data_IF_827809084774
#
_entry.id   IF_827809084774
#
_cell.length_a   1.000
_cell.length_b   1.000
_cell.length_c   1.000
_cell.angle_alpha   90.00
_cell.angle_beta   90.00
_cell.angle_gamma   90.00
#
_symmetry.space_group_name_H-M   'P 1'
#
loop_
_entity.id
_entity.type
_entity.pdbx_description
1 polymer ?
#
# COMPACT_ATOMS: atom_id res chain seq x y z
N UNK A 1 -24.38 2.07 18.44
CA UNK A 1 -24.81 3.15 17.89
C UNK A 1 -24.73 2.61 16.14
N UNK A 2 -25.77 2.06 15.15
CA UNK A 2 -26.07 1.60 14.00
C UNK A 2 -25.52 3.27 13.35
N UNK A 3 -24.78 3.56 12.48
CA UNK A 3 -24.33 4.09 11.39
C UNK A 3 -25.38 3.44 10.10
N UNK A 4 -26.25 4.40 10.05
CA UNK A 4 -27.32 4.01 8.73
C UNK A 4 -26.08 4.61 7.60
N UNK A 5 -25.64 3.93 6.91
CA UNK A 5 -24.62 4.16 5.48
C UNK A 5 -25.97 4.50 4.13
N UNK A 6 -26.47 4.98 4.49
CA UNK A 6 -28.23 5.21 3.20
C UNK A 6 -27.89 6.58 2.84
N UNK A 7 -26.95 7.46 2.12
CA UNK A 7 -27.14 8.55 1.07
C UNK A 7 -26.84 8.32 -0.01
N UNK A 8 -26.44 7.53 -0.81
CA UNK A 8 -26.01 8.02 -2.52
C UNK A 8 -26.44 6.58 -2.92
N UNK A 9 -27.43 6.02 -2.65
CA UNK A 9 -27.63 4.36 -3.66
C UNK A 9 -28.54 5.04 -4.56
N UNK A 10 -29.31 6.51 -5.00
CA UNK A 10 -30.37 6.63 -6.36
C UNK A 10 -29.63 6.20 -7.73
N UNK A 11 -27.85 6.60 -7.81
CA UNK A 11 -27.75 6.36 -9.04
C UNK A 11 -26.99 5.47 -9.77
N UNK A 12 -26.57 4.19 -7.91
CA UNK A 12 -26.11 3.18 -8.21
C UNK A 12 -26.70 2.19 -8.55
N UNK A 13 -28.28 2.00 -8.23
CA UNK A 13 -28.87 0.95 -8.69
C UNK A 13 -29.14 0.16 -9.55
N UNK A 14 -29.20 0.86 -10.59
CA UNK A 14 -28.99 0.70 -12.39
C UNK A 14 -27.99 0.13 -13.04
N UNK A 15 -27.17 -0.30 -12.21
CA UNK A 15 -25.90 -0.52 -12.48
C UNK A 15 -25.22 -2.38 -11.79
N UNK A 16 -26.21 -2.18 -11.00
CA UNK A 16 -25.66 -3.84 -10.32
C UNK A 16 -26.53 -4.55 -10.73
N UNK A 17 -26.12 -5.28 -12.20
CA UNK A 17 -27.01 -6.51 -12.84
C UNK A 17 -26.07 -7.64 -12.38
N UNK A 18 -26.43 -8.12 -11.54
CA UNK A 18 -25.40 -9.32 -10.96
C UNK A 18 -24.14 -8.88 -11.32
N UNK A 19 -22.97 -8.10 -11.61
CA UNK A 19 -22.09 -7.79 -11.60
C UNK A 19 -21.28 -7.48 -9.43
N UNK A 20 -20.09 -8.66 -9.58
CA UNK A 20 -18.85 -7.99 -8.04
C UNK A 20 -18.44 -7.15 -8.40
N UNK A 21 -18.31 -6.70 -7.23
CA UNK A 21 -17.20 -5.20 -7.01
C UNK A 21 -16.20 -5.19 -6.06
N UNK A 22 -15.11 -5.15 -6.01
CA UNK A 22 -14.27 -4.66 -5.25
C UNK A 22 -14.75 -3.47 -5.03
N UNK A 23 -14.86 -3.07 -3.69
CA UNK A 23 -15.23 -1.90 -3.20
C UNK A 23 -13.90 -0.82 -2.03
N UNK A 24 -13.59 -0.18 -2.43
CA UNK A 24 -12.39 1.18 -1.98
C UNK A 24 -13.28 2.32 -1.67
N UNK A 25 -12.93 2.64 -0.28
CA UNK A 25 -13.14 4.00 0.17
C UNK A 25 -12.09 4.73 0.99
N UNK A 26 -11.63 5.64 0.28
CA UNK A 26 -10.44 6.59 0.62
C UNK A 26 -10.95 8.05 1.57
N UNK A 27 -10.60 8.16 2.61
CA UNK A 27 -10.96 9.73 2.97
C UNK A 27 -9.30 10.34 3.22
N UNK A 28 -9.68 11.32 2.87
CA UNK A 28 -8.17 12.81 3.07
C UNK A 28 -7.32 12.02 3.22
N UNK A 29 -6.02 13.82 3.06
CA UNK A 29 -5.92 14.58 1.85
C UNK A 29 -5.20 13.59 0.87
N UNK A 30 -5.56 12.82 0.16
CA UNK A 30 -5.18 12.16 -1.43
C UNK A 30 -5.61 12.08 -2.62
N UNK A 31 -4.87 12.02 -3.20
CA UNK A 31 -5.11 11.67 -4.53
C UNK A 31 -4.90 9.93 -4.83
N UNK A 32 -5.74 9.50 -5.89
CA UNK A 32 -6.34 8.49 -6.01
C UNK A 32 -6.16 7.53 -7.60
N UNK A 33 -5.01 6.67 -7.75
CA UNK A 33 -5.33 6.65 -9.54
C UNK A 33 -5.33 4.81 -9.76
N UNK A 34 -5.97 4.52 -10.08
CA UNK A 34 -6.12 2.61 -10.51
C UNK A 34 -6.08 2.69 -12.61
N UNK A 35 -5.01 1.98 -12.53
CA UNK A 35 -4.48 1.58 -14.18
C UNK A 35 -4.81 0.08 -14.68
N UNK A 36 -5.71 -0.14 -15.78
CA UNK A 36 -5.56 -1.72 -16.30
C UNK A 36 -5.76 -0.89 -17.37
N UNK A 37 -5.51 -2.03 -18.14
CA UNK A 37 -5.00 -2.05 -19.61
C UNK A 37 -5.23 -1.11 -20.24
N UNK A 38 -4.52 0.16 -19.94
CA UNK A 38 -4.53 1.19 -20.59
C UNK A 38 -5.18 2.55 -20.44
N UNK A 39 -6.61 2.32 -19.52
CA UNK A 39 -7.35 2.75 -19.13
C UNK A 39 -6.91 3.35 -17.76
N UNK A 40 -8.13 4.60 -17.21
CA UNK A 40 -7.16 4.65 -16.07
C UNK A 40 -8.86 5.86 -15.13
N UNK A 41 -8.50 5.34 -14.14
CA UNK A 41 -9.33 6.21 -12.80
C UNK A 41 -8.68 7.21 -12.17
N UNK A 42 -8.52 8.36 -12.37
CA UNK A 42 -8.02 9.36 -11.69
C UNK A 42 -8.40 10.33 -10.65
N UNK A 43 -8.25 10.60 -9.80
CA UNK A 43 -9.05 11.65 -8.69
C UNK A 43 -8.29 12.99 -8.70
N UNK A 44 -7.15 13.06 -9.55
CA UNK A 44 -6.17 14.40 -9.79
C UNK A 44 -7.06 15.01 -10.49
N UNK A 45 -7.34 14.68 -12.24
CA UNK A 45 -7.94 15.26 -13.84
C UNK A 45 -9.42 15.53 -13.03
N UNK A 46 -10.23 14.92 -12.05
CA UNK A 46 -11.83 14.45 -12.04
C UNK A 46 -12.35 15.23 -10.85
N UNK A 47 -13.13 15.77 -10.72
CA UNK A 47 -14.10 16.34 -9.39
C UNK A 47 -15.48 15.52 -9.56
N UNK A 48 -15.94 15.10 -10.91
CA UNK A 48 -17.12 14.24 -10.93
C UNK A 48 -16.96 12.52 -11.07
N UNK A 49 -18.15 12.03 -10.98
CA UNK A 49 -18.14 10.54 -11.31
C UNK A 49 -17.73 10.20 -12.70
N UNK A 50 -16.26 9.03 -12.53
CA UNK A 50 -14.97 8.94 -13.51
C UNK A 50 -15.93 7.56 -13.72
N UNK A 51 -15.89 7.03 -15.34
CA UNK A 51 -16.07 5.22 -15.25
C UNK A 51 -15.38 5.13 -16.50
N UNK A 52 -15.10 3.89 -16.32
CA UNK A 52 -14.17 3.05 -17.39
C UNK A 52 -15.25 1.73 -17.62
N UNK A 53 -14.48 0.97 -18.32
CA UNK A 53 -15.16 -0.34 -18.20
C UNK A 53 -14.36 -1.47 -17.18
N UNK A 54 -13.81 -1.11 -16.90
CA UNK A 54 -13.28 -1.94 -15.35
C UNK A 54 -13.88 -1.37 -14.28
N UNK A 55 -14.40 -0.45 -14.18
CA UNK A 55 -14.82 0.32 -12.70
C UNK A 55 -15.46 1.82 -12.79
N UNK A 56 -15.61 2.15 -11.33
CA UNK A 56 -16.13 3.53 -11.20
C UNK A 56 -15.37 4.30 -9.96
N UNK A 57 -15.21 5.43 -10.56
CA UNK A 57 -14.50 6.62 -9.57
C UNK A 57 -15.64 7.45 -8.78
N UNK A 58 -16.15 7.64 -7.62
CA UNK A 58 -16.98 8.68 -7.36
C UNK A 58 -16.63 9.27 -6.33
N UNK A 59 -16.89 10.43 -6.10
CA UNK A 59 -16.71 11.21 -4.79
C UNK A 59 -17.84 11.53 -3.84
N UNK A 60 -17.72 11.53 -2.87
CA UNK A 60 -18.50 11.67 -1.50
C UNK A 60 -18.00 12.87 -0.83
N UNK A 61 -19.33 13.68 -0.15
CA UNK A 61 -18.80 14.61 0.73
C UNK A 61 -18.83 13.90 2.72
N UNK A 62 -17.52 14.49 2.83
CA UNK A 62 -16.87 14.20 4.31
C UNK A 62 -18.15 15.17 4.92
N UNK A 63 -19.10 14.88 5.51
CA UNK A 63 -20.54 15.16 6.66
C UNK A 63 -19.43 15.23 7.78
N UNK A 64 -18.24 14.63 8.41
CA UNK A 64 -18.08 14.51 9.41
C UNK A 64 -16.26 15.65 9.40
N UNK A 65 -15.95 16.26 8.23
CA UNK A 65 -15.24 17.03 8.10
C UNK A 65 -16.04 18.49 8.93
N UNK A 66 -15.19 18.97 9.98
CA UNK A 66 -15.45 20.46 10.60
C UNK A 66 -15.25 22.04 9.28
N UNK A 67 -14.10 21.52 8.47
CA UNK A 67 -13.89 22.16 7.22
C UNK A 67 -14.30 21.76 5.71
N UNK A 68 -14.91 22.89 5.16
CA UNK A 68 -15.06 22.31 4.25
C UNK A 68 -13.78 22.65 2.63
N UNK A 69 -12.69 22.20 3.38
CA UNK A 69 -11.87 22.25 2.20
C UNK A 69 -12.12 20.94 1.25
N UNK A 70 -12.46 21.70 0.01
CA UNK A 70 -11.97 20.84 -1.65
C UNK A 70 -11.44 19.52 -1.78
N UNK A 71 -10.00 19.48 -1.04
CA UNK A 71 -9.53 18.28 -1.15
C UNK A 71 -10.06 17.45 0.06
N UNK A 72 -11.19 17.72 1.03
CA UNK A 72 -11.50 16.51 1.90
C UNK A 72 -12.41 15.47 1.21
N UNK A 73 -12.51 15.23 0.23
CA UNK A 73 -14.16 14.21 -0.62
C UNK A 73 -13.35 13.10 -0.28
N UNK A 74 -14.57 12.41 0.10
CA UNK A 74 -14.16 11.12 0.24
C UNK A 74 -13.95 10.52 -1.07
N UNK A 75 -13.19 9.15 -1.99
CA UNK A 75 -12.61 9.03 -3.11
C UNK A 75 -12.96 7.26 -3.15
N UNK A 76 -14.56 7.11 -3.59
CA UNK A 76 -14.85 5.71 -3.45
C UNK A 76 -14.47 4.99 -4.92
N UNK A 77 -14.10 4.03 -5.32
CA UNK A 77 -13.95 2.76 -6.14
C UNK A 77 -14.51 1.90 -6.11
N UNK A 78 -15.63 1.49 -7.21
CA UNK A 78 -16.23 0.08 -7.59
C UNK A 78 -15.38 -0.49 -8.67
N UNK A 79 -14.22 -1.77 -8.87
CA UNK A 79 -13.13 -1.88 -9.72
C UNK A 79 -14.29 -3.59 -9.77
N UNK A 80 -14.71 -3.83 -11.20
CA UNK A 80 -14.80 -4.89 -11.06
C UNK A 80 -14.54 -6.24 -10.70
N UNK A 81 -15.31 -7.32 -10.29
CA UNK A 81 -13.95 -8.54 -9.66
C UNK A 81 -14.00 -9.15 -10.66
N UNK A 82 -12.72 -9.93 -10.73
CA UNK A 82 -12.19 -10.49 -11.92
C UNK A 82 -11.09 -10.35 -12.24
N UNK A 83 -10.44 -8.94 -12.09
CA UNK A 83 -8.87 -8.77 -12.33
C UNK A 83 -8.60 -8.37 -10.67
N UNK A 84 -6.81 -8.19 -10.59
CA UNK A 84 -6.43 -7.45 -10.13
C UNK A 84 -5.61 -6.21 -10.41
N UNK A 85 -5.76 -5.01 -9.24
CA UNK A 85 -5.47 -3.74 -10.13
C UNK A 85 -4.58 -3.07 -9.20
N UNK A 86 -3.46 -2.49 -9.75
CA UNK A 86 -2.69 -1.58 -9.26
C UNK A 86 -3.03 -0.38 -8.70
N UNK A 87 -3.01 0.22 -7.53
CA UNK A 87 -3.99 0.69 -7.38
C UNK A 87 -2.87 1.96 -6.40
N UNK A 88 -2.59 3.50 -6.69
CA UNK A 88 -1.39 4.27 -6.36
C UNK A 88 -2.03 5.82 -5.71
N UNK A 89 -1.59 5.90 -4.62
CA UNK A 89 -2.54 7.17 -3.61
C UNK A 89 -1.46 8.09 -2.90
N UNK A 90 -1.63 8.56 -3.53
CA UNK A 90 -0.54 10.05 -3.79
C UNK A 90 -0.75 11.23 -2.53
N UNK A 91 0.05 11.52 -1.16
CA UNK A 91 -0.60 12.59 -0.35
C UNK A 91 -1.01 13.71 -1.05
N UNK A 92 -1.71 14.77 -0.69
CA UNK A 92 -1.99 16.01 -1.22
C UNK A 92 -1.21 17.15 -0.49
N UNK A 93 -1.97 16.68 0.80
CA UNK A 93 -1.53 17.77 2.14
C UNK A 93 -0.98 16.84 3.15
N UNK A 94 -0.60 17.33 4.09
CA UNK A 94 -0.54 16.33 5.76
C UNK A 94 -1.24 16.82 6.33
N UNK A 95 -1.95 15.15 6.55
CA UNK A 95 -3.06 14.78 7.28
C UNK A 95 -2.73 13.22 7.81
N UNK A 96 -4.27 12.68 7.70
CA UNK A 96 -3.95 11.28 7.72
C UNK A 96 -5.45 10.96 6.98
N UNK A 97 -5.24 9.61 6.08
CA UNK A 97 -6.01 8.65 5.48
C UNK A 97 -6.38 7.54 6.37
N UNK A 98 -7.35 7.18 6.19
CA UNK A 98 -8.37 5.98 6.21
C UNK A 98 -8.92 5.58 4.77
N UNK A 99 -8.03 3.86 4.79
CA UNK A 99 -8.13 3.27 3.64
C UNK A 99 -9.17 2.06 4.34
N UNK A 100 -10.22 1.78 2.97
CA UNK A 100 -11.33 0.50 3.47
C UNK A 100 -11.55 -0.06 2.51
N UNK A 101 -11.49 -1.42 2.31
CA UNK A 101 -11.19 -1.98 1.15
C UNK A 101 -12.36 -3.35 1.36
N UNK A 102 -13.52 -3.43 0.46
CA UNK A 102 -14.58 -4.88 0.51
C UNK A 102 -15.14 -5.19 -0.38
N UNK A 103 -15.72 -6.12 -0.24
CA UNK A 103 -16.27 -6.55 -1.44
C UNK A 103 -18.38 -6.60 -1.94
N UNK A 104 -18.49 -6.21 -2.79
CA UNK A 104 -19.81 -6.29 -2.90
C UNK A 104 -20.25 -6.94 -3.92
N UNK A 105 -21.36 -7.94 -3.44
CA UNK A 105 -21.69 -9.03 -4.69
C UNK A 105 -22.48 -8.66 -5.57
N UNK A 106 -23.24 -9.54 -5.92
CA UNK A 106 -24.46 -9.49 -7.44
C UNK A 106 -25.46 -8.52 -6.47
N UNK A 107 -26.04 -8.95 -5.48
CA UNK A 107 -27.54 -8.09 -4.73
C UNK A 107 -26.79 -6.69 -4.22
N UNK A 108 -25.55 -6.49 -4.32
CA UNK A 108 -25.24 -5.02 -3.65
C UNK A 108 -24.91 -5.29 -2.02
N UNK A 109 -24.72 -6.47 -1.48
CA UNK A 109 -24.92 -6.91 -0.01
C UNK A 109 -23.17 -6.63 -0.21
N UNK A 110 -22.53 -5.46 1.15
CA UNK A 110 -21.24 -5.63 1.35
C UNK A 110 -20.48 -6.50 2.21
N UNK A 111 -19.68 -6.87 1.74
CA UNK A 111 -18.62 -7.87 3.28
C UNK A 111 -17.21 -8.03 2.99
N UNK A 112 -16.59 -8.90 4.06
CA UNK A 112 -15.03 -9.17 4.25
C UNK A 112 -14.10 -7.19 4.64
N UNK A 113 -14.96 -6.79 4.87
CA UNK A 113 -13.93 -5.03 4.93
C UNK A 113 -13.16 -5.42 5.87
N UNK A 114 -11.87 -4.15 5.03
CA UNK A 114 -10.79 -4.40 5.79
C UNK A 114 -10.64 -2.96 5.99
N UNK A 115 -9.76 -2.22 7.48
CA UNK A 115 -10.08 -1.24 7.56
C UNK A 115 -8.25 -0.72 7.78
N UNK A 116 -7.72 0.35 7.28
CA UNK A 116 -6.31 0.93 7.86
C UNK A 116 -6.60 2.21 7.98
N UNK A 117 -6.80 2.19 9.55
CA UNK A 117 -7.22 3.56 9.74
C UNK A 117 -5.96 5.16 10.12
N UNK A 118 -6.07 5.59 10.36
CA UNK A 118 -4.98 6.84 10.93
C UNK A 118 -3.43 6.89 10.17
N UNK A 119 -3.52 6.38 9.12
CA UNK A 119 -2.32 6.09 7.87
C UNK A 119 -1.79 8.03 7.81
N UNK A 120 -1.10 8.42 8.29
CA UNK A 120 -0.05 9.51 8.40
C UNK A 120 0.24 9.83 6.46
N UNK A 121 -0.07 11.14 6.25
CA UNK A 121 0.54 11.15 4.88
C UNK A 121 0.78 12.45 4.74
N UNK A 122 1.49 12.99 3.85
CA UNK A 122 1.94 14.16 3.34
C UNK A 122 1.97 14.44 1.84
N UNK A 123 2.59 15.46 1.15
CA UNK A 123 2.50 16.30 0.07
C UNK A 123 3.36 14.61 -0.35
N UNK A 124 4.65 14.30 -0.09
CA UNK A 124 5.21 12.94 -0.75
C UNK A 124 4.90 11.65 -0.31
N UNK A 125 4.48 11.21 0.11
CA UNK A 125 3.73 10.35 0.89
C UNK A 125 2.84 9.57 -0.01
N UNK A 126 3.89 8.29 -0.83
CA UNK A 126 2.85 7.06 -2.14
C UNK A 126 2.64 6.08 -0.99
N UNK A 127 1.71 5.86 -1.70
CA UNK A 127 0.87 4.14 -1.11
C UNK A 127 0.67 3.85 -2.24
N UNK A 128 1.31 2.06 -2.45
CA UNK A 128 0.61 1.34 -2.95
C UNK A 128 0.15 0.03 -2.75
N UNK A 129 -0.69 -0.11 -3.05
CA UNK A 129 -1.58 -1.63 -2.97
C UNK A 129 -2.31 -2.45 -4.30
N UNK A 130 -2.66 -3.42 -4.36
CA UNK A 130 -3.40 -4.04 -4.71
C UNK A 130 -4.60 -4.84 -4.54
N UNK A 131 -5.72 -4.38 -5.46
CA UNK A 131 -7.09 -4.18 -5.15
C UNK A 131 -7.14 -5.87 -6.32
N UNK A 132 -7.43 -6.74 -5.26
CA UNK A 132 -7.75 -7.89 -5.64
C UNK A 132 -8.63 -8.58 -4.39
N UNK A 133 -9.37 -10.06 -5.12
CA UNK A 133 -10.43 -10.17 -4.27
C UNK A 133 -9.93 -11.35 -3.47
N UNK A 134 -8.39 -11.15 -3.08
CA UNK A 134 -7.57 -12.19 -2.08
C UNK A 134 -7.74 -11.24 -0.70
N UNK A 135 -7.75 -12.37 0.35
CA UNK A 135 -7.99 -11.79 1.39
C UNK A 135 -6.48 -10.62 2.46
N UNK A 136 -5.68 -10.76 0.93
CA UNK A 136 -4.51 -10.32 1.61
C UNK A 136 -3.72 -8.95 0.72
N UNK A 137 -4.88 -7.85 1.39
CA UNK A 137 -4.58 -6.74 1.06
C UNK A 137 -3.30 -6.12 1.99
N UNK A 138 -2.60 -5.75 1.08
CA UNK A 138 -1.01 -5.04 1.81
C UNK A 138 -0.89 -3.65 1.14
N UNK A 139 -0.50 -3.05 2.32
CA UNK A 139 -0.42 -1.38 1.85
C UNK A 139 1.33 -1.22 2.18
N UNK A 140 1.68 -1.08 1.07
CA UNK A 140 3.33 -0.31 0.97
C UNK A 140 3.00 0.72 0.76
N UNK A 141 3.96 1.68 1.86
CA UNK A 141 3.48 3.43 1.89
C UNK A 141 5.42 3.61 2.06
N UNK A 142 5.70 4.75 1.01
CA UNK A 142 6.61 5.12 0.86
C UNK A 142 6.55 6.75 1.74
N UNK A 143 7.15 6.99 2.73
CA UNK A 143 6.71 8.18 3.45
C UNK A 143 7.48 9.38 2.38
N UNK A 144 8.76 9.57 2.30
CA UNK A 144 9.29 10.65 1.84
C UNK A 144 9.14 10.83 0.52
N UNK A 145 8.87 9.80 -0.60
CA UNK A 145 8.50 9.83 -1.53
C UNK A 145 9.85 9.52 -2.30
N UNK A 146 11.37 8.76 -1.92
CA UNK A 146 12.82 7.88 -2.53
C UNK A 146 12.22 7.12 -3.60
N UNK A 147 11.05 6.25 -3.14
CA UNK A 147 11.16 4.82 -3.88
C UNK A 147 11.28 3.70 -2.95
N UNK A 148 11.31 3.92 -1.98
CA UNK A 148 11.46 2.70 -0.96
C UNK A 148 11.04 2.95 0.17
N UNK A 149 9.62 1.64 0.45
CA UNK A 149 8.75 1.58 1.61
C UNK A 149 8.97 1.65 2.85
N UNK A 150 9.10 2.60 3.80
CA UNK A 150 9.41 2.55 4.76
C UNK A 150 8.97 1.40 5.64
N UNK A 151 7.51 1.31 5.46
CA UNK A 151 6.13 0.78 6.04
C UNK A 151 5.56 -0.17 5.10
N UNK A 152 5.08 -1.45 5.87
CA UNK A 152 3.91 -1.90 5.28
C UNK A 152 3.19 -2.21 6.08
N UNK A 153 2.07 -2.36 5.42
CA UNK A 153 0.12 -2.39 6.49
C UNK A 153 -0.21 -3.50 6.06
N UNK A 154 -0.80 -4.52 6.63
CA UNK A 154 -1.32 -6.15 6.50
C UNK A 154 -3.04 -6.05 7.52
N UNK A 155 -3.80 -5.92 6.88
CA UNK A 155 -5.01 -6.67 8.13
C UNK A 155 -4.73 -7.56 8.25
N UNK A 156 -5.73 -7.95 9.77
CA UNK A 156 -5.23 -8.99 10.17
C UNK A 156 -6.60 -10.05 10.38
N UNK A 157 -7.07 -10.91 11.33
CA UNK A 157 -8.39 -11.61 10.67
C UNK A 157 -9.62 -11.11 10.99
N UNK A 158 -9.28 -10.15 12.11
CA UNK A 158 -10.37 -8.83 12.71
C UNK A 158 -10.85 -8.19 11.33
N UNK A 159 -9.95 -8.07 10.72
CA UNK A 159 -10.01 -6.89 9.38
C UNK A 159 -9.59 -5.90 9.69
N UNK A 160 -8.98 -5.28 10.41
CA UNK A 160 -7.98 -4.16 10.90
C UNK A 160 -6.78 -4.21 10.39
N UNK A 161 -6.13 -2.77 10.03
CA UNK A 161 -4.92 -3.27 9.33
C UNK A 161 -3.57 -2.66 10.43
N UNK A 162 -2.79 -3.78 10.62
CA UNK A 162 -1.35 -3.55 10.96
C UNK A 162 -0.06 -3.78 10.48
N UNK A 163 1.03 -2.64 11.32
CA UNK A 163 2.67 -2.69 10.87
C UNK A 163 2.56 -4.09 10.57
N UNK A 164 3.65 -4.26 9.69
CA UNK A 164 4.27 -5.67 9.14
C UNK A 164 5.44 -5.67 9.73
N UNK A 165 5.80 -6.18 11.37
CA UNK A 165 7.58 -5.79 11.68
C UNK A 165 8.42 -5.95 11.21
N UNK A 166 9.24 -5.92 10.32
CA UNK A 166 10.71 -6.45 9.86
C UNK A 166 10.86 -7.62 10.44
N UNK A 167 11.20 -8.50 10.53
CA UNK A 167 11.86 -9.37 11.40
C UNK A 167 13.45 -9.17 12.24
N UNK A 168 13.63 -9.04 13.22
CA UNK A 168 14.70 -8.77 13.78
C UNK A 168 16.03 -9.77 13.43
N UNK A 169 15.51 -11.01 12.99
CA UNK A 169 16.22 -11.90 12.47
C UNK A 169 17.16 -11.57 11.00
N UNK A 170 16.24 -10.67 10.29
CA UNK A 170 17.01 -10.26 8.81
C UNK A 170 18.11 -9.94 9.45
N UNK A 171 18.19 -8.74 10.28
CA UNK A 171 19.43 -7.91 10.33
C UNK A 171 20.79 -8.87 11.46
N UNK A 172 20.12 -10.49 12.10
CA UNK A 172 21.14 -10.62 12.42
C UNK A 172 21.73 -11.51 11.94
N UNK A 173 21.37 -11.97 10.84
CA UNK A 173 21.67 -12.99 9.72
C UNK A 173 22.33 -12.20 8.63
N UNK A 174 22.60 -10.54 8.72
CA UNK A 174 23.03 -9.61 7.91
C UNK A 174 24.19 -9.31 8.65
N UNK A 175 24.10 -8.93 9.72
CA UNK A 175 24.79 -8.53 10.44
C UNK A 175 26.29 -10.08 10.21
N UNK A 176 25.88 -11.06 10.86
CA UNK A 176 26.79 -12.31 11.25
C UNK A 176 27.20 -12.41 9.38
N UNK A 177 26.77 -12.88 8.96
CA UNK A 177 27.01 -12.98 7.13
C UNK A 177 28.52 -11.96 7.41
N UNK A 178 28.15 -10.57 7.70
CA UNK A 178 29.32 -9.52 7.47
C UNK A 178 30.26 -10.01 8.32
N UNK A 179 30.06 -10.18 9.71
CA UNK A 179 31.44 -10.55 10.75
C UNK A 179 32.38 -11.65 10.02
N UNK A 180 31.21 -12.62 9.59
CA UNK A 180 32.16 -13.76 9.03
C UNK A 180 32.51 -13.69 8.08
N UNK A 181 32.39 -12.88 6.83
CA UNK A 181 33.13 -12.74 5.59
C UNK A 181 34.49 -11.72 6.54
N UNK A 182 34.57 -10.54 7.32
CA UNK A 182 35.80 -10.22 7.69
C UNK A 182 36.73 -10.77 8.01
N UNK A 183 35.85 -11.62 9.29
CA UNK A 183 37.26 -12.93 9.97
C UNK A 183 37.86 -13.85 8.74
N UNK A 184 36.98 -14.18 7.80
CA UNK A 184 37.78 -15.03 7.10
C UNK A 184 38.51 -14.15 6.08
N UNK A 185 38.30 -12.92 5.51
CA UNK A 185 39.48 -12.47 5.05
C UNK A 185 40.76 -12.13 6.10
N UNK A 186 40.73 -11.67 7.29
CA UNK A 186 41.74 -11.69 8.39
C UNK A 186 42.71 -12.65 8.48
N UNK A 187 41.94 -14.24 8.18
CA UNK A 187 42.47 -15.58 8.02
C UNK A 187 43.84 -15.69 7.04
N UNK A 188 43.41 -15.07 5.75
CA UNK A 188 43.68 -15.14 4.36
C UNK A 188 44.99 -14.11 4.47
N UNK A 189 44.55 -13.10 4.93
CA UNK A 189 45.81 -12.26 5.47
C UNK A 189 46.91 -12.89 6.39
N UNK A 190 46.67 -13.31 7.10
CA UNK A 190 47.78 -13.41 8.42
C UNK A 190 48.62 -14.97 8.17
N UNK A 191 47.52 -15.55 7.05
CA UNK A 191 48.50 -17.18 6.27
C UNK A 191 49.07 -16.69 5.00
N UNK A 192 49.00 -15.74 4.03
CA UNK A 192 49.87 -14.77 3.32
C UNK A 192 50.97 -14.49 3.75
N UNK A 193 50.77 -13.60 5.30
CA UNK A 193 52.14 -12.93 6.23
C UNK A 193 53.12 -14.17 6.66
N UNK A 194 52.66 -16.03 6.76
CA UNK A 194 53.25 -16.80 7.37
C UNK A 194 54.25 -17.22 6.26
N UNK A 195 53.37 -17.32 4.83
CA UNK A 195 53.85 -17.57 3.84
C UNK A 195 55.18 -16.99 3.49
N UNK A 196 55.18 -15.56 3.81
CA UNK A 196 56.18 -14.51 3.07
C UNK A 196 57.44 -14.57 4.15
N UNK A 197 56.98 -14.85 5.55
CA UNK A 197 58.15 -14.84 6.69
C UNK A 197 58.63 -16.22 6.20
N UNK A 198 58.40 -17.24 5.94
CA UNK A 198 59.10 -18.64 5.56
C UNK A 198 60.15 -18.35 4.15
N UNK A 199 59.41 -17.70 3.26
CA UNK A 199 60.23 -17.66 1.89
C UNK A 199 61.38 -16.66 2.18
N UNK A 200 61.57 -15.62 3.09
CA UNK A 200 62.45 -15.08 3.15
C UNK A 200 63.52 -15.97 4.32
N UNK A 201 63.72 -16.55 4.69
CA UNK A 201 64.44 -16.97 5.50
C UNK A 201 65.04 -18.51 4.76
N UNK A 202 65.54 -18.18 2.92
CA UNK A 202 66.54 -19.01 2.67
C UNK A 202 67.88 -18.53 2.51
N UNK A 203 68.51 -19.50 3.28
CA UNK A 203 70.37 -18.52 3.50
C UNK A 203 70.57 -18.91 2.03
N UNK A 204 71.00 -17.83 1.39
CA UNK A 204 72.24 -17.96 -0.03
C UNK A 204 73.39 -18.94 0.75
N UNK A 205 73.87 -19.61 0.51
CA UNK A 205 75.12 -20.54 0.27
C UNK A 205 76.11 -20.47 -0.92
#
# INVERSE_FOLDING_TARGET
>A
MRTTWYSSFGDVADQINGQKYIYIRIACPVEVSVTYKGESLNSAEEDQTVRTDFGTLTFEDNEDSLYEQENDRIKVLRLKEGADYDVQIVGTDRGKMNYTIGFMDENGDYSDFRYFDDIRVTQRTVIDTVATVSKESVLKIDEDGDGKYEKKLRAKENGYGEEVKRSIWVYIAAGVGVAVSVAFCIVIVLDQRKHEKRRGKIPLK
#
